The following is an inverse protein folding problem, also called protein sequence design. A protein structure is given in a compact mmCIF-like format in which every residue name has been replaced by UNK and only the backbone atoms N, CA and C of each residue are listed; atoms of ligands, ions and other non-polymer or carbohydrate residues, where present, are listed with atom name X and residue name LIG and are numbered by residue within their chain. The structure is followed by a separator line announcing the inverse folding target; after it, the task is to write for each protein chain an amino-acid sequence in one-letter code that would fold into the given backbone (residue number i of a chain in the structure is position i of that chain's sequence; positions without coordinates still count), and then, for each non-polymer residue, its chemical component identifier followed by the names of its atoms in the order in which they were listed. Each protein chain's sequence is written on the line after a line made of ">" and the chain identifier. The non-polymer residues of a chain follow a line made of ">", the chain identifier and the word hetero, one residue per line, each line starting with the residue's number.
data_IF_659885104059
#
_entry.id   IF_659885104059
#
_cell.length_a   1.000
_cell.length_b   1.000
_cell.length_c   1.000
_cell.angle_alpha   90.00
_cell.angle_beta   90.00
_cell.angle_gamma   90.00
#
_symmetry.space_group_name_H-M   'P 1'
#
loop_
_entity.id
_entity.type
_entity.pdbx_description
1 polymer ?
#
# COMPACT_ATOMS: atom_id res chain seq x y z
N UNK A 1 -17.05 -43.93 -3.44
CA UNK A 1 -17.32 -42.96 -1.62
C UNK A 1 -15.92 -42.00 -1.72
N UNK A 2 -16.35 -41.10 -1.05
CA UNK A 2 -15.37 -40.32 -0.99
C UNK A 2 -14.18 -40.16 0.43
N UNK A 3 -13.01 -40.97 -0.04
CA UNK A 3 -11.66 -40.99 0.65
C UNK A 3 -11.37 -39.77 1.77
N UNK A 4 -11.90 -39.72 3.22
CA UNK A 4 -11.20 -38.32 4.07
C UNK A 4 -9.94 -38.76 3.37
N UNK A 5 -9.06 -37.23 3.63
CA UNK A 5 -7.53 -36.62 4.20
C UNK A 5 -7.26 -37.34 5.17
N UNK A 6 -5.92 -38.47 4.35
CA UNK A 6 -4.96 -38.67 5.26
C UNK A 6 -4.32 -38.12 6.16
N UNK A 7 -4.43 -37.06 6.16
CA UNK A 7 -3.44 -35.88 7.53
C UNK A 7 -4.19 -36.39 8.87
N UNK A 8 -4.10 -36.78 9.72
CA UNK A 8 -4.45 -36.97 11.20
C UNK A 8 -4.99 -35.61 11.67
N UNK A 9 -5.79 -34.98 10.97
CA UNK A 9 -6.45 -33.27 11.75
C UNK A 9 -7.65 -33.74 12.23
N UNK A 10 -8.21 -33.74 13.55
CA UNK A 10 -9.55 -33.48 13.58
C UNK A 10 -10.33 -32.67 13.49
N UNK A 11 -9.67 -31.66 12.46
CA UNK A 11 -10.57 -30.08 12.19
C UNK A 11 -10.88 -30.50 10.59
N UNK A 12 -10.17 -31.42 10.13
CA UNK A 12 -10.34 -31.60 8.34
C UNK A 12 -11.31 -33.39 8.13
N UNK A 13 -12.41 -32.70 7.41
CA UNK A 13 -13.45 -33.75 7.09
C UNK A 13 -13.55 -33.53 5.72
N UNK A 14 -12.47 -33.17 4.74
CA UNK A 14 -12.75 -32.42 3.78
C UNK A 14 -11.91 -33.48 2.38
N UNK A 15 -12.81 -33.75 1.87
CA UNK A 15 -12.79 -35.00 0.89
C UNK A 15 -10.87 -34.80 0.48
N UNK A 16 -10.70 -36.02 -0.02
CA UNK A 16 -9.49 -36.42 -0.72
C UNK A 16 -9.26 -35.82 -2.07
N UNK A 17 -8.21 -35.30 -3.00
CA UNK A 17 -8.10 -34.46 -3.67
C UNK A 17 -7.62 -35.57 -4.47
N UNK A 18 -6.22 -35.57 -4.19
CA UNK A 18 -4.95 -36.00 -5.00
C UNK A 18 -4.17 -36.77 -3.91
N UNK A 19 -3.40 -37.53 -3.93
CA UNK A 19 -2.06 -38.20 -3.35
C UNK A 19 -2.79 -38.77 -1.72
N UNK A 20 -3.87 -39.16 -1.45
CA UNK A 20 -4.19 -39.48 -0.07
C UNK A 20 -4.49 -37.94 0.46
N UNK A 21 -4.68 -36.67 0.17
CA UNK A 21 -4.79 -35.62 1.05
C UNK A 21 -5.91 -34.44 0.53
N UNK A 22 -6.24 -34.08 1.49
CA UNK A 22 -7.24 -32.88 0.87
C UNK A 22 -6.45 -31.67 0.20
N UNK A 23 -6.94 -30.91 -0.71
CA UNK A 23 -6.83 -30.03 -1.74
C UNK A 23 -5.86 -29.13 -1.16
N UNK A 24 -6.00 -28.31 0.36
CA UNK A 24 -4.66 -27.97 0.97
C UNK A 24 -3.67 -28.64 1.47
N UNK A 25 -3.92 -29.79 2.16
CA UNK A 25 -2.92 -30.77 2.43
C UNK A 25 -1.94 -31.41 1.42
N UNK A 26 -2.86 -31.48 0.25
CA UNK A 26 -1.87 -31.57 -0.79
C UNK A 26 -0.66 -30.98 -1.30
N UNK A 27 -1.49 -29.20 -1.28
CA UNK A 27 -0.46 -28.65 -1.65
C UNK A 27 0.55 -28.43 -0.59
N UNK A 28 0.32 -28.76 0.50
CA UNK A 28 1.26 -28.25 1.74
C UNK A 28 2.69 -29.62 1.13
N UNK A 29 2.00 -30.98 0.93
CA UNK A 29 3.32 -32.18 0.46
C UNK A 29 3.61 -31.33 -0.59
N UNK A 30 2.61 -30.79 -1.91
CA UNK A 30 4.11 -30.88 -3.13
C UNK A 30 4.74 -29.78 -2.86
N UNK A 31 4.73 -28.64 -2.03
CA UNK A 31 5.19 -27.84 -1.59
C UNK A 31 6.35 -27.81 -0.81
N UNK A 32 6.82 -28.65 -0.08
CA UNK A 32 7.86 -29.32 0.55
C UNK A 32 7.30 -29.45 2.35
N UNK A 33 6.15 -29.15 2.69
CA UNK A 33 6.28 -27.95 4.16
C UNK A 33 5.82 -29.37 4.66
N UNK A 34 6.01 -29.04 6.03
CA UNK A 34 5.38 -30.03 6.89
C UNK A 34 3.59 -29.90 6.48
N UNK A 35 3.06 -31.12 6.78
CA UNK A 35 1.47 -31.11 6.67
C UNK A 35 1.47 -30.41 8.33
N UNK A 36 0.22 -29.15 8.07
CA UNK A 36 -0.07 -28.83 9.48
C UNK A 36 -1.78 -28.90 9.20
N UNK A 37 -2.51 -28.76 10.68
CA UNK A 37 -3.76 -28.69 10.92
C UNK A 37 -4.41 -27.34 9.98
N UNK A 38 -4.91 -27.66 9.39
CA UNK A 38 -5.87 -26.34 8.83
C UNK A 38 -6.78 -25.35 9.42
N UNK A 39 -6.45 -24.37 9.39
CA UNK A 39 -7.01 -23.48 10.13
C UNK A 39 -8.44 -23.52 10.08
N UNK A 40 -9.91 -23.79 10.71
CA UNK A 40 -11.30 -23.81 10.25
C UNK A 40 -11.33 -22.27 9.20
N UNK A 41 -12.37 -22.50 8.77
CA UNK A 41 -12.67 -20.79 7.58
C UNK A 41 -13.50 -20.47 8.66
N UNK A 42 -13.01 -19.22 8.70
CA UNK A 42 -13.50 -18.13 9.96
C UNK A 42 -14.97 -17.60 8.74
N UNK A 43 -15.78 -18.25 9.81
CA UNK A 43 -17.02 -18.07 8.56
C UNK A 43 -17.78 -16.74 8.41
N UNK A 44 -18.48 -16.63 7.46
CA UNK A 44 -18.90 -14.91 7.17
C UNK A 44 -19.92 -14.34 8.44
N UNK A 45 -20.19 -15.17 9.18
CA UNK A 45 -20.81 -14.77 10.52
C UNK A 45 -19.70 -14.14 11.62
N UNK A 46 -18.23 -14.50 11.35
CA UNK A 46 -17.19 -13.73 12.51
C UNK A 46 -16.61 -12.52 11.51
N UNK A 47 -16.46 -12.33 10.66
CA UNK A 47 -16.29 -11.13 9.60
C UNK A 47 -17.25 -10.08 9.87
N UNK A 48 -18.37 -10.14 10.18
CA UNK A 48 -19.95 -9.25 9.74
C UNK A 48 -20.45 -9.43 8.88
N UNK A 49 -21.75 -8.95 8.46
CA UNK A 49 -22.82 -8.18 7.16
C UNK A 49 -21.82 -7.58 6.12
N UNK A 50 -20.69 -6.62 6.37
CA UNK A 50 -20.35 -6.03 5.38
C UNK A 50 -19.01 -5.37 5.52
N UNK A 51 -18.14 -5.00 4.52
CA UNK A 51 -16.94 -4.66 4.51
C UNK A 51 -16.58 -3.49 5.47
N UNK A 52 -15.67 -3.57 6.48
CA UNK A 52 -15.26 -2.71 7.07
C UNK A 52 -14.63 -1.42 7.03
N UNK A 53 -14.25 -1.39 5.08
CA UNK A 53 -13.82 -0.50 4.95
C UNK A 53 -14.89 0.74 4.80
N UNK A 54 -14.77 1.72 5.33
CA UNK A 54 -15.67 2.67 5.39
C UNK A 54 -17.12 2.89 4.10
N UNK A 55 -17.98 2.83 4.63
CA UNK A 55 -19.39 3.31 3.45
C UNK A 55 -19.60 2.08 2.42
N UNK A 56 -18.83 0.88 2.33
CA UNK A 56 -18.65 0.10 1.91
C UNK A 56 -19.51 -1.07 2.40
N UNK A 57 -20.62 -1.40 1.58
CA UNK A 57 -21.77 -2.37 2.04
C UNK A 57 -21.63 -4.04 1.10
N UNK A 58 -20.58 -4.15 0.30
CA UNK A 58 -19.80 -5.37 -0.56
C UNK A 58 -19.99 -6.41 1.21
N UNK A 59 -19.87 -7.39 0.58
CA UNK A 59 -19.48 -8.68 1.47
C UNK A 59 -17.97 -9.03 1.58
N UNK A 60 -17.71 -9.16 3.05
CA UNK A 60 -16.76 -9.29 3.27
C UNK A 60 -15.67 -10.81 2.64
N UNK A 61 -14.54 -10.61 1.72
CA UNK A 61 -14.17 -11.92 1.49
C UNK A 61 -13.00 -12.30 2.22
N UNK A 62 -11.91 -11.46 3.34
CA UNK A 62 -11.42 -11.86 3.87
C UNK A 62 -10.63 -10.77 5.12
N UNK A 63 -10.75 -11.27 6.01
CA UNK A 63 -10.10 -9.96 7.15
C UNK A 63 -10.86 -9.20 7.52
N UNK A 64 -12.56 -9.13 6.90
CA UNK A 64 -13.61 -8.28 7.35
C UNK A 64 -13.53 -7.30 6.05
N UNK A 65 -12.96 -7.54 4.91
CA UNK A 65 -12.58 -6.64 4.10
C UNK A 65 -13.14 -7.11 2.57
N UNK A 66 -13.93 -6.70 1.91
CA UNK A 66 -14.20 -7.41 0.24
C UNK A 66 -13.17 -7.26 -0.61
N UNK A 67 -13.04 -8.31 -1.78
CA UNK A 67 -11.90 -8.38 -2.53
C UNK A 67 -11.65 -7.00 -3.10
N UNK A 68 -12.63 -6.16 -3.03
CA UNK A 68 -11.72 -4.85 -4.17
C UNK A 68 -10.36 -3.84 -2.74
N UNK A 69 -11.10 -3.95 -1.57
CA UNK A 69 -10.72 -3.72 -0.37
C UNK A 69 -9.21 -4.69 0.05
N UNK A 70 -9.55 -5.64 0.12
CA UNK A 70 -8.93 -6.91 0.33
C UNK A 70 -7.36 -6.58 -0.34
N UNK A 71 -6.42 -5.95 -0.79
CA UNK A 71 -5.47 -5.80 -1.17
C UNK A 71 -4.06 -7.44 -1.32
N UNK A 72 -3.40 -7.40 -2.23
CA UNK A 72 -2.22 -7.96 -2.31
C UNK A 72 -1.31 -7.37 -0.96
N UNK A 73 -1.22 -8.12 -0.10
CA UNK A 73 0.24 -7.95 0.63
C UNK A 73 -0.90 -7.05 1.75
N UNK A 74 -0.98 -5.80 1.32
CA UNK A 74 -2.01 -4.64 1.86
C UNK A 74 -3.92 -4.25 1.51
N UNK A 75 -4.12 -3.52 2.77
CA UNK A 75 -5.68 -3.46 2.53
C UNK A 75 -5.78 -1.91 1.54
N UNK A 76 -6.43 -1.78 1.45
CA UNK A 76 -7.16 -0.40 1.05
C UNK A 76 -6.82 0.71 2.32
N UNK A 77 -7.12 0.77 3.11
CA UNK A 77 -6.76 1.61 4.53
C UNK A 77 -5.29 1.89 4.02
N UNK A 78 -4.35 0.82 4.16
CA UNK A 78 -3.04 1.17 4.42
C UNK A 78 -2.71 1.68 2.72
N UNK A 79 -3.02 1.71 1.87
CA UNK A 79 -3.07 2.11 0.20
C UNK A 79 -2.90 3.60 0.86
N UNK A 80 -4.38 3.59 0.75
CA UNK A 80 -4.80 5.75 1.45
C UNK A 80 -3.92 6.43 2.70
N UNK A 81 -3.61 5.49 3.62
CA UNK A 81 -2.69 6.30 4.60
C UNK A 81 -1.02 6.57 3.92
N UNK A 82 -0.57 5.20 2.75
CA UNK A 82 0.76 5.63 1.93
C UNK A 82 0.17 6.69 0.93
N UNK A 83 -0.53 7.07 0.56
CA UNK A 83 -1.05 8.25 -0.63
C UNK A 83 -0.96 9.41 0.37
N UNK A 84 -1.82 9.70 1.60
CA UNK A 84 -2.00 11.04 2.44
C UNK A 84 -0.38 11.11 2.79
N UNK A 85 0.84 10.19 2.84
CA UNK A 85 1.68 9.95 3.34
C UNK A 85 2.89 10.69 2.21
N UNK A 86 2.39 10.49 1.04
CA UNK A 86 2.93 11.31 0.01
C UNK A 86 2.00 12.44 -0.51
N UNK A 87 1.27 13.14 0.12
CA UNK A 87 0.44 14.14 0.31
C UNK A 87 -0.54 14.59 -1.05
N UNK A 88 -0.88 12.71 -1.01
CA UNK A 88 -1.73 12.66 -2.42
C UNK A 88 -1.43 12.77 -3.99
N UNK A 89 -0.18 12.62 -3.66
CA UNK A 89 0.52 12.40 -5.33
C UNK A 89 1.61 11.49 -5.88
N UNK A 90 1.30 11.41 -6.94
CA UNK A 90 2.20 10.32 -7.32
C UNK A 90 4.15 11.30 -7.37
N UNK A 91 5.09 10.37 -7.82
CA UNK A 91 6.22 10.77 -7.95
C UNK A 91 6.36 12.28 -8.73
N UNK A 92 5.50 11.69 -10.05
CA UNK A 92 5.53 13.20 -11.19
C UNK A 92 4.63 14.23 -10.44
N UNK A 93 4.14 14.11 -9.50
CA UNK A 93 3.27 15.57 -8.90
C UNK A 93 1.90 15.19 -8.98
N UNK A 94 1.24 14.07 -10.52
CA UNK A 94 -0.17 14.30 -10.93
C UNK A 94 -0.82 13.65 -9.24
N UNK A 95 -1.78 14.15 -9.08
CA UNK A 95 -2.71 13.64 -8.43
C UNK A 95 -3.87 12.72 -8.51
N UNK A 96 -4.08 12.73 -10.18
CA UNK A 96 -5.13 11.81 -10.74
C UNK A 96 -4.09 10.89 -11.14
N UNK A 97 -4.00 9.58 -10.99
CA UNK A 97 -3.98 8.14 -11.12
C UNK A 97 -4.21 7.70 -12.41
N UNK A 98 -5.25 8.13 -13.33
CA UNK A 98 -6.41 7.80 -14.07
C UNK A 98 -7.14 6.22 -14.27
N UNK A 99 -7.35 5.58 -15.35
CA UNK A 99 -8.16 4.26 -14.78
C UNK A 99 -8.30 3.40 -14.49
N UNK A 100 -6.97 3.14 -14.44
CA UNK A 100 -6.30 2.28 -13.55
C UNK A 100 -5.50 2.65 -12.50
N UNK A 101 -6.22 3.44 -11.53
CA UNK A 101 -6.14 3.89 -10.22
C UNK A 101 -4.65 3.83 -9.63
N UNK A 102 -4.35 4.03 -8.65
CA UNK A 102 -2.68 4.03 -7.72
C UNK A 102 -2.38 2.80 -8.15
N UNK A 103 -1.19 2.77 -8.28
CA UNK A 103 -0.26 1.14 -8.44
C UNK A 103 0.64 1.34 -7.07
N UNK A 104 0.49 0.22 -6.63
CA UNK A 104 1.32 0.16 -4.87
C UNK A 104 2.79 -0.49 -6.12
N UNK A 105 3.95 0.54 -5.44
CA UNK A 105 5.01 0.43 -5.91
C UNK A 105 5.86 -0.58 -4.35
N UNK A 106 6.52 -1.54 -5.50
CA UNK A 106 7.63 -2.21 -4.22
C UNK A 106 9.32 -2.53 -4.56
N UNK A 107 9.70 -2.97 -3.73
CA UNK A 107 11.13 -2.98 -3.88
C UNK A 107 11.05 -4.63 -4.34
N UNK A 108 12.43 -4.93 -5.24
CA UNK A 108 12.76 -6.01 -6.08
C UNK A 108 13.71 -7.01 -5.30
N UNK A 109 14.72 -5.92 -4.22
CA UNK A 109 15.68 -6.45 -3.99
C UNK A 109 15.48 -7.05 -2.37
N UNK A 110 14.15 -7.70 -2.43
CA UNK A 110 13.80 -7.81 -0.46
C UNK A 110 14.20 -9.78 -0.72
N UNK A 111 14.84 -10.14 0.43
CA UNK A 111 15.20 -11.11 0.64
C UNK A 111 14.57 -12.00 1.67
N UNK A 112 13.43 -11.45 2.04
CA UNK A 112 12.31 -12.24 3.10
C UNK A 112 11.61 -13.45 2.47
N UNK A 113 12.40 -13.88 1.53
CA UNK A 113 11.78 -15.52 0.84
C UNK A 113 10.37 -15.47 -0.39
N UNK A 114 10.65 -14.15 -0.76
CA UNK A 114 9.63 -14.02 -1.90
C UNK A 114 10.09 -13.75 -3.53
N UNK A 115 9.18 -13.87 -4.38
CA UNK A 115 9.64 -13.64 -5.90
C UNK A 115 9.98 -12.12 -6.15
N UNK A 116 10.25 -11.86 -7.51
CA UNK A 116 9.96 -10.20 -7.70
C UNK A 116 8.39 -9.89 -8.24
N UNK A 117 7.77 -10.53 -8.16
CA UNK A 117 6.69 -10.51 -8.70
C UNK A 117 5.30 -10.53 -7.95
N UNK A 118 6.34 -10.43 -5.92
CA UNK A 118 5.61 -10.59 -5.06
C UNK A 118 5.65 -9.83 -4.07
N UNK A 119 5.10 -9.15 -3.23
CA UNK A 119 6.28 -8.06 -1.86
C UNK A 119 5.42 -8.83 -0.19
N UNK A 120 6.35 -8.35 0.57
CA UNK A 120 6.01 -8.26 1.81
C UNK A 120 5.91 -6.67 1.93
N UNK A 121 5.36 -6.21 3.17
CA UNK A 121 4.99 -5.14 3.64
C UNK A 121 6.37 -4.06 4.12
N UNK A 122 7.22 -4.46 4.06
CA UNK A 122 8.65 -4.19 3.95
C UNK A 122 9.71 -3.92 3.12
N UNK A 123 8.78 -4.37 1.39
CA UNK A 123 8.68 -3.56 0.41
C UNK A 123 8.38 -2.81 -0.02
N UNK A 124 7.46 -2.31 0.71
CA UNK A 124 6.33 -1.06 -0.37
C UNK A 124 7.13 0.43 -0.58
N UNK A 125 7.28 0.74 -1.20
CA UNK A 125 8.10 2.09 -1.50
C UNK A 125 6.95 3.52 -1.33
N UNK A 126 5.78 2.94 -2.27
CA UNK A 126 4.56 4.18 -2.26
C UNK A 126 3.52 3.16 -3.15
N UNK A 127 2.90 4.63 -3.39
CA UNK A 127 1.82 4.70 -4.63
C UNK A 127 2.38 5.34 -5.62
N UNK A 128 1.91 4.88 -6.87
CA UNK A 128 2.22 5.67 -7.88
C UNK A 128 1.24 5.94 -9.37
N UNK A 129 1.44 6.23 -9.89
CA UNK A 129 0.28 6.14 -11.12
C UNK A 129 1.10 5.40 -12.36
N UNK A 130 0.79 4.77 -13.04
CA UNK A 130 1.26 3.69 -13.80
C UNK A 130 2.31 4.16 -14.90
N UNK A 131 1.96 5.14 -15.29
CA UNK A 131 3.15 6.03 -16.10
C UNK A 131 4.62 5.74 -15.36
N UNK A 132 4.47 6.25 -14.13
CA UNK A 132 5.57 6.10 -12.95
C UNK A 132 5.97 4.81 -12.46
N UNK A 133 5.26 4.07 -12.44
CA UNK A 133 5.36 2.40 -11.91
C UNK A 133 5.82 1.45 -12.91
N UNK A 134 5.40 1.51 -13.90
CA UNK A 134 5.31 0.55 -14.97
C UNK A 134 6.85 0.85 -16.12
N UNK A 135 5.91 2.29 -16.85
CA UNK A 135 7.25 3.18 -17.44
C UNK A 135 8.12 3.42 -17.14
N UNK A 136 8.81 4.75 -16.08
CA UNK A 136 9.70 5.05 -15.50
C UNK A 136 10.38 4.09 -14.58
N UNK A 137 10.02 3.73 -13.60
CA UNK A 137 10.83 2.89 -12.47
C UNK A 137 11.16 1.69 -12.42
N UNK A 138 10.06 0.81 -13.54
CA UNK A 138 10.32 -0.65 -14.31
C UNK A 138 11.20 -0.48 -14.95
N UNK A 139 11.28 0.85 -16.31
CA UNK A 139 12.83 0.90 -17.45
C UNK A 139 13.79 1.06 -16.57
N UNK A 140 13.76 2.28 -15.38
CA UNK A 140 15.15 2.46 -14.74
C UNK A 140 15.87 1.51 -13.67
N UNK A 141 14.95 0.52 -13.60
CA UNK A 141 15.49 -0.69 -12.58
C UNK A 141 15.88 -1.68 -13.26
N UNK A 142 15.01 -2.10 -14.44
CA UNK A 142 15.23 -3.52 -15.32
C UNK A 142 16.30 -3.42 -16.26
N UNK A 143 16.63 -1.75 -16.96
CA UNK A 143 17.19 -1.73 -18.09
C UNK A 143 18.13 -0.70 -17.81
N UNK A 144 18.08 0.62 -17.11
CA UNK A 144 18.86 1.30 -17.11
C UNK A 144 19.81 1.31 -16.78
N UNK A 145 19.56 0.73 -14.79
CA UNK A 145 20.57 -0.31 -13.94
C UNK A 145 21.58 -0.71 -14.86
N UNK A 146 21.03 -1.52 -15.68
CA UNK A 146 22.03 -3.17 -15.97
C UNK A 146 22.74 -2.61 -17.05
N UNK A 147 22.76 -1.16 -17.65
CA UNK A 147 23.28 -0.94 -18.72
C UNK A 147 24.39 -0.49 -18.05
N UNK A 148 26.12 -0.78 -18.65
CA UNK A 148 27.13 -0.01 -18.28
C UNK A 148 27.45 1.00 -18.49
N UNK A 149 27.88 2.22 -17.80
CA UNK A 149 28.46 3.77 -17.86
C UNK A 149 27.45 4.83 -17.50
N UNK A 150 26.17 3.97 -17.29
CA UNK A 150 25.00 5.05 -16.81
C UNK A 150 25.11 5.29 -15.53
N UNK A 151 24.87 6.91 -15.42
CA UNK A 151 24.62 7.41 -14.13
C UNK A 151 23.38 7.43 -13.73
N UNK A 152 23.16 7.54 -11.90
CA UNK A 152 21.79 7.56 -11.39
C UNK A 152 22.00 8.16 -11.64
N UNK A 153 19.99 8.14 -11.95
CA UNK A 153 19.01 9.35 -11.79
C UNK A 153 18.76 9.82 -10.35
N UNK A 154 18.83 10.74 -9.85
CA UNK A 154 18.66 11.36 -8.37
C UNK A 154 17.38 10.83 -8.37
N UNK A 155 17.06 11.32 -8.55
CA UNK A 155 15.11 11.55 -8.43
C UNK A 155 14.67 9.90 -8.14
N UNK A 156 15.10 9.20 -8.97
CA UNK A 156 14.80 7.58 -9.00
C UNK A 156 15.66 7.15 -7.52
N UNK A 157 16.74 7.50 -7.39
CA UNK A 157 17.68 6.76 -6.65
C UNK A 157 17.04 7.01 -5.04
N UNK A 158 16.48 7.91 -5.13
CA UNK A 158 15.83 8.38 -3.98
C UNK A 158 14.15 8.09 -3.97
N UNK A 159 13.29 7.48 -4.49
CA UNK A 159 12.51 6.85 -5.15
C UNK A 159 12.58 5.17 -4.68
N UNK A 160 14.12 4.32 -4.99
CA UNK A 160 13.98 3.38 -4.98
C UNK A 160 14.71 3.45 -3.81
N UNK A 161 15.12 3.74 -2.87
CA UNK A 161 15.65 3.30 -1.18
C UNK A 161 14.85 4.00 -0.70
N UNK A 162 13.90 4.55 -0.64
CA UNK A 162 12.62 4.52 0.18
C UNK A 162 12.09 3.59 0.24
N UNK A 163 11.63 3.32 2.06
CA UNK A 163 10.99 1.99 2.51
C UNK A 163 9.67 2.80 3.24
N UNK A 164 8.16 2.48 3.10
CA UNK A 164 7.53 2.59 4.16
C UNK A 164 7.43 1.66 5.34
N UNK A 165 7.02 2.21 6.40
CA UNK A 165 6.99 1.55 7.54
C UNK A 165 5.78 1.78 8.04
N UNK A 166 5.03 0.73 8.10
CA UNK A 166 3.51 0.40 8.98
C UNK A 166 3.73 0.55 10.31
N UNK A 167 2.57 0.68 11.24
CA UNK A 167 2.50 0.95 12.53
C UNK A 167 1.47 0.60 12.81
N UNK A 168 1.20 -0.79 13.14
CA UNK A 168 -0.16 -1.00 13.84
C UNK A 168 -0.94 -2.17 12.12
N UNK A 169 -2.03 -2.29 12.73
CA UNK A 169 -2.69 -3.28 11.57
C UNK A 169 -2.66 -3.14 10.26
N UNK A 170 -2.17 -3.77 8.84
CA UNK A 170 -2.57 -2.60 8.20
C UNK A 170 -3.69 -2.88 7.57
N UNK A 171 -4.97 -3.74 7.48
CA UNK A 171 -5.74 -3.74 7.53
C UNK A 171 -6.96 -2.93 8.71
N UNK A 172 -6.43 -2.45 9.25
CA UNK A 172 -7.01 -1.33 10.07
C UNK A 172 -7.74 0.24 9.76
N UNK A 173 -8.26 0.91 9.94
CA UNK A 173 -8.55 1.97 9.65
C UNK A 173 -7.62 3.38 10.34
N UNK A 174 -7.37 2.69 11.58
CA UNK A 174 -6.26 3.55 12.22
C UNK A 174 -4.87 3.18 11.68
N UNK A 175 -4.51 2.53 11.24
CA UNK A 175 -3.03 2.65 10.19
C UNK A 175 -2.12 3.71 10.22
N UNK A 176 -1.36 3.76 10.79
CA UNK A 176 -0.14 5.04 10.59
C UNK A 176 1.01 4.75 9.93
N UNK A 177 1.30 5.66 8.50
CA UNK A 177 2.58 4.98 8.00
C UNK A 177 3.94 6.21 8.17
N UNK A 178 5.14 5.85 8.01
CA UNK A 178 6.48 6.62 8.27
C UNK A 178 7.04 6.56 6.49
N UNK A 179 8.35 7.57 6.25
CA UNK A 179 8.91 6.74 5.72
C UNK A 179 10.04 6.17 6.72
N UNK A 180 11.19 5.08 6.34
CA UNK A 180 11.97 4.58 6.80
C UNK A 180 13.23 5.81 6.69
N UNK A 181 13.86 6.42 7.69
CA UNK A 181 14.35 7.15 7.65
C UNK A 181 15.51 6.49 8.16
N UNK A 182 16.98 6.70 7.50
CA UNK A 182 18.47 6.05 8.56
C UNK A 182 18.61 7.25 9.48
N UNK A 183 17.79 7.03 10.83
CA UNK A 183 17.99 7.97 11.63
C UNK A 183 16.45 8.10 12.68
N UNK A 184 16.38 8.40 13.69
CA UNK A 184 15.22 8.22 14.50
C UNK A 184 13.72 9.19 14.59
N UNK A 185 14.42 9.74 13.51
CA UNK A 185 13.15 11.57 13.25
C UNK A 185 12.03 11.37 12.65
N UNK A 186 11.97 9.95 11.81
CA UNK A 186 10.47 10.02 11.15
C UNK A 186 9.19 10.33 12.03
N UNK A 187 8.47 11.44 11.80
CA UNK A 187 6.97 11.50 12.40
C UNK A 187 6.16 10.70 11.73
N UNK A 188 5.30 9.88 12.03
CA UNK A 188 4.25 8.85 11.62
C UNK A 188 3.32 9.58 11.59
N UNK A 189 3.00 9.51 9.74
CA UNK A 189 1.42 10.34 8.97
C UNK A 189 -0.13 9.17 9.83
N UNK A 190 -0.35 10.20 10.50
CA UNK A 190 -2.11 9.17 10.90
C UNK A 190 -2.92 9.13 9.97
N UNK A 191 -3.70 7.87 9.21
CA UNK A 191 -4.55 8.34 8.19
C UNK A 191 -5.80 7.96 8.95
N UNK A 192 -6.84 8.98 9.29
CA UNK A 192 -8.09 8.19 9.47
C UNK A 192 -9.50 8.46 8.49
N UNK A 193 -9.69 7.37 8.49
CA UNK A 193 -11.04 7.46 7.12
C UNK A 193 -12.14 7.85 7.64
N UNK A 194 -12.60 9.48 7.51
CA UNK A 194 -13.54 9.95 7.46
C UNK A 194 -14.98 9.38 7.59
N UNK A 195 -15.55 9.26 8.34
CA UNK A 195 -16.87 8.63 8.56
C UNK A 195 -17.88 9.79 7.22
N UNK A 196 -17.78 9.89 6.19
CA UNK A 196 -18.70 10.65 5.11
C UNK A 196 -19.88 10.38 5.38
N UNK A 197 -21.03 11.42 5.97
CA UNK A 197 -22.38 11.36 6.31
C UNK A 197 -22.58 11.92 4.98
N UNK A 198 -23.25 11.07 3.55
CA UNK A 198 -24.07 11.00 3.01
C UNK A 198 -24.90 10.02 3.09
N UNK A 199 -26.02 11.17 3.94
CA UNK A 199 -26.98 10.26 3.31
C UNK A 199 -27.71 10.08 2.13
N UNK A 200 -27.93 9.06 1.27
CA UNK A 200 -28.78 8.79 0.54
C UNK A 200 -29.10 7.60 0.56
N UNK A 201 -30.51 6.97 0.37
CA UNK A 201 -30.85 6.03 0.45
C UNK A 201 -31.37 5.63 -1.28
N UNK A 202 -30.25 5.25 -1.82
CA UNK A 202 -31.16 4.28 -2.23
C UNK A 202 -30.84 2.61 -2.13
N UNK A 203 -31.88 2.03 -2.12
CA UNK A 203 -32.00 0.49 -2.41
C UNK A 203 -32.22 -0.07 -3.89
N UNK A 204 -30.93 -0.38 -4.24
CA UNK A 204 -30.36 -1.04 -5.39
C UNK A 204 -29.31 -2.08 -5.63
N UNK A 205 -29.27 -3.30 -5.09
CA UNK A 205 -28.21 -4.22 -4.52
C UNK A 205 -27.27 -4.62 -6.37
N UNK A 206 -26.03 -3.63 -6.36
CA UNK A 206 -25.17 -3.77 -7.04
C UNK A 206 -23.62 -3.89 -6.91
N UNK A 207 -23.36 -4.76 -6.74
CA UNK A 207 -22.01 -5.44 -6.36
C UNK A 207 -20.79 -4.63 -6.59
N UNK A 208 -21.17 -3.77 -7.88
CA UNK A 208 -20.25 -3.04 -8.80
C UNK A 208 -19.73 -1.45 -8.07
N UNK A 209 -20.69 -0.89 -6.86
CA UNK A 209 -20.57 0.12 -6.79
C UNK A 209 -19.10 0.37 -5.75
N UNK A 210 -18.07 -0.13 -4.87
CA UNK A 210 -16.96 -0.15 -4.88
C UNK A 210 -15.53 0.76 -5.37
N UNK A 211 -16.41 2.23 -5.93
CA UNK A 211 -15.60 2.83 -6.44
C UNK A 211 -15.02 3.46 -5.17
N UNK A 212 -13.54 3.73 -4.95
CA UNK A 212 -12.60 4.93 -3.97
C UNK A 212 -13.17 6.49 -4.60
N UNK A 213 -13.99 7.20 -4.06
CA UNK A 213 -13.97 8.22 -4.17
C UNK A 213 -13.12 9.04 -3.01
N UNK A 214 -11.75 8.97 -2.80
CA UNK A 214 -11.07 9.74 -2.34
C UNK A 214 -10.92 10.90 -2.74
N UNK A 215 -11.83 12.40 -2.04
CA UNK A 215 -11.68 13.38 -2.39
C UNK A 215 -10.46 13.58 -1.26
N UNK A 216 -9.19 14.05 -2.29
CA UNK A 216 -8.23 14.13 -1.46
C UNK A 216 -8.80 15.96 -1.07
N UNK A 217 -8.92 15.95 0.57
CA UNK A 217 -9.12 17.09 1.67
C UNK A 217 -8.23 18.00 1.36
N UNK A 218 -8.77 19.29 0.71
CA UNK A 218 -8.35 20.48 0.31
C UNK A 218 -7.24 20.85 2.05
N UNK A 219 -6.58 21.43 2.24
CA UNK A 219 -5.22 21.54 2.84
C UNK A 219 -5.58 23.21 3.60
N UNK A 220 -6.63 23.36 3.77
CA UNK A 220 -7.02 24.68 4.37
C UNK A 220 -7.00 24.95 6.21
N UNK A 221 -5.79 25.72 5.29
CA UNK A 221 -5.77 26.89 6.48
C UNK A 221 -5.31 26.64 8.37
N UNK A 222 -4.45 27.33 8.12
CA UNK A 222 -4.15 28.44 9.82
C UNK A 222 -2.94 27.78 10.42
N UNK A 223 -2.13 28.54 10.04
CA UNK A 223 -1.56 28.90 11.31
C UNK A 223 -0.49 30.44 10.72
N UNK A 224 -0.49 31.35 10.43
CA UNK A 224 0.19 32.35 9.73
C UNK A 224 1.82 32.29 10.69
N UNK A 225 2.52 32.29 10.14
CA UNK A 225 3.80 32.65 10.45
C UNK A 225 4.61 32.98 9.06
N UNK A 226 4.52 34.65 9.60
CA UNK A 226 5.49 35.56 8.24
C UNK A 226 7.55 35.36 8.14
N UNK A 227 7.40 34.30 7.56
CA UNK A 227 8.98 34.54 7.11
C UNK A 227 9.42 35.58 6.23
N UNK A 228 9.40 36.35 6.82
CA UNK A 228 10.25 37.77 5.64
C UNK A 228 11.33 37.52 4.80
N UNK A 229 11.53 37.65 3.75
CA UNK A 229 12.70 37.31 2.68
C UNK A 229 13.28 38.90 2.97
N UNK A 230 14.85 38.81 4.11
CA UNK A 230 15.58 39.51 3.82
C UNK A 230 16.62 39.30 2.53
N UNK A 231 16.54 40.04 1.89
CA UNK A 231 17.88 40.31 0.44
C UNK A 231 18.14 41.45 0.55
N UNK A 232 19.30 41.14 1.56
CA UNK A 232 20.56 42.24 1.52
C UNK A 232 21.99 42.59 0.78
N UNK A 233 21.78 42.95 -0.28
CA UNK A 233 22.81 43.17 -1.08
C UNK A 233 23.75 44.46 -0.27
N UNK A 234 25.17 43.82 -0.12
CA UNK A 234 25.87 44.70 0.30
C UNK A 234 27.19 45.03 -0.75
N UNK A 235 26.36 46.36 -1.50
CA UNK A 235 27.04 47.31 -2.11
C UNK A 235 27.93 47.98 -2.03
N UNK A 236 29.30 48.22 -2.00
CA UNK A 236 30.03 49.29 -1.65
C UNK A 236 29.99 50.44 -1.93
N UNK A 237 30.06 51.60 -1.19
CA UNK A 237 30.51 53.14 -1.74
C UNK A 237 31.83 53.34 -1.14
N UNK A 238 32.91 53.99 -1.98
CA UNK A 238 34.17 54.51 -1.84
C UNK A 238 33.78 55.58 -1.25
N UNK A 239 35.02 56.15 -0.14
CA UNK A 239 35.37 57.38 0.12
C UNK A 239 35.61 58.55 -0.59
N UNK A 240 35.39 59.54 -0.88
CA UNK A 240 35.24 61.02 -1.64
C UNK A 240 36.56 61.41 -1.03
N UNK A 241 37.78 61.62 -1.69
CA UNK A 241 38.69 62.31 -1.73
C UNK A 241 38.22 64.17 -2.06
N UNK A 242 38.43 64.72 -0.93
CA UNK A 242 38.05 66.32 -1.30
C UNK A 242 39.49 66.91 -0.90
N UNK A 243 39.99 67.73 -1.99
CA UNK A 243 41.39 68.44 -1.91
C UNK A 243 41.74 69.31 -0.64
#
# INVERSE_FOLDING_TARGET
>A
MYTKCQFNDPMCDRPHSAGGYCATHYQQWTDGKPLTPIRGWKSQAEWGPTCRYSGCQALPHSRGLCHVHYGRGISQFARDAILTLQGGRCLCGTSDPGQRGWQLDHAHDCTRGHSRNNYCQGCVRGMLCIACNRHALGWYEGTYLAQPGNAPIPLFEDWISRRVQFHGDVDSPEIQVSYRTSGDDAIPVTYRVGRSRTGSTQSGGDTSSCRTEVSAGDPGAGVGGRLGVVSGVLAGEGVQLVQ
#
